data_IF_620597010878
#
_entry.id   IF_620597010878
#
_cell.length_a   1.000
_cell.length_b   1.000
_cell.length_c   1.000
_cell.angle_alpha   90.00
_cell.angle_beta   90.00
_cell.angle_gamma   90.00
#
_symmetry.space_group_name_H-M   'P 1'
#
loop_
_entity.id
_entity.type
_entity.pdbx_description
1 polymer ?
#
# COMPACT_ATOMS: atom_id res chain seq x y z
N UNK A 1 -31.78 23.12 -3.09
CA UNK A 1 -30.60 23.91 -3.06
C UNK A 1 -29.50 22.94 -3.17
N UNK A 2 -28.44 22.84 -3.77
CA UNK A 2 -27.14 22.42 -4.06
C UNK A 2 -26.34 23.29 -3.19
N UNK A 3 -25.57 22.62 -1.72
CA UNK A 3 -24.77 23.24 -1.01
C UNK A 3 -23.48 22.47 -1.64
N UNK A 4 -22.44 23.28 -1.54
CA UNK A 4 -20.95 23.18 -1.74
C UNK A 4 -20.04 23.08 -0.29
N UNK A 5 -19.94 22.16 0.50
CA UNK A 5 -18.92 22.27 1.24
C UNK A 5 -17.25 23.11 1.24
N UNK A 6 -17.11 24.29 1.54
CA UNK A 6 -16.16 24.84 1.36
C UNK A 6 -14.90 24.31 1.71
N UNK A 7 -14.71 23.37 2.79
CA UNK A 7 -13.47 22.22 3.18
C UNK A 7 -13.44 21.05 2.30
N UNK A 8 -14.45 20.58 1.57
CA UNK A 8 -14.33 19.14 0.76
C UNK A 8 -14.78 19.12 -0.66
N UNK A 9 -15.41 20.26 -0.73
CA UNK A 9 -16.06 20.49 -1.76
C UNK A 9 -17.22 19.49 -2.82
N UNK A 10 -17.43 18.27 -1.51
CA UNK A 10 -18.59 17.59 -1.51
C UNK A 10 -19.85 18.58 -1.79
N UNK A 11 -21.13 18.02 -2.86
CA UNK A 11 -21.98 19.01 -3.03
C UNK A 11 -22.91 18.21 -2.11
N UNK A 12 -24.47 19.03 -1.27
CA UNK A 12 -25.41 18.00 -0.86
C UNK A 12 -26.35 18.82 -1.38
N UNK A 13 -27.44 17.70 -1.37
CA UNK A 13 -29.07 18.52 -2.14
C UNK A 13 -29.55 18.39 -0.94
N UNK A 14 -30.44 19.21 -0.64
CA UNK A 14 -30.91 20.08 0.80
C UNK A 14 -32.33 20.28 -0.12
N UNK A 15 -33.51 19.93 0.70
CA UNK A 15 -34.52 20.46 0.17
C UNK A 15 -34.90 21.77 1.12
N UNK A 16 -34.96 22.79 0.49
CA UNK A 16 -35.04 24.38 1.05
C UNK A 16 -36.01 24.57 2.14
N UNK A 17 -36.95 23.74 2.36
CA UNK A 17 -38.35 23.93 3.12
C UNK A 17 -38.20 23.07 4.03
N UNK A 18 -37.13 22.60 4.19
CA UNK A 18 -37.16 21.43 5.64
C UNK A 18 -35.82 22.52 6.28
N UNK A 19 -35.53 23.49 5.92
CA UNK A 19 -34.29 23.99 7.09
C UNK A 19 -35.02 25.19 7.37
N UNK A 20 -35.10 25.02 9.11
CA UNK A 20 -35.51 26.27 10.14
C UNK A 20 -35.05 27.58 9.60
N UNK A 21 -36.30 28.50 9.76
CA UNK A 21 -35.20 29.79 9.50
C UNK A 21 -34.35 30.66 10.47
N UNK A 22 -33.80 29.97 11.77
CA UNK A 22 -33.04 30.16 12.91
C UNK A 22 -31.92 29.83 12.50
N UNK A 23 -31.60 28.51 11.45
CA UNK A 23 -30.27 27.53 10.99
C UNK A 23 -29.13 28.43 10.67
N UNK A 24 -27.89 29.02 10.81
CA UNK A 24 -27.05 29.96 10.41
C UNK A 24 -25.75 28.90 10.02
N UNK A 25 -25.74 27.99 10.58
CA UNK A 25 -24.66 26.63 10.08
C UNK A 25 -24.66 25.20 10.08
N UNK A 26 -24.33 24.98 8.74
CA UNK A 26 -24.22 23.99 8.75
C UNK A 26 -22.93 22.73 8.72
N UNK A 27 -23.60 21.35 9.24
CA UNK A 27 -22.34 20.73 8.90
C UNK A 27 -22.61 19.53 8.06
N UNK A 28 -21.33 19.49 7.40
CA UNK A 28 -20.88 19.03 6.37
C UNK A 28 -21.25 16.98 6.18
N UNK A 29 -21.83 16.09 6.33
CA UNK A 29 -22.11 14.63 6.40
C UNK A 29 -20.76 13.93 5.35
N UNK A 30 -19.81 14.86 4.30
CA UNK A 30 -18.63 14.37 4.06
C UNK A 30 -17.57 14.50 4.91
N UNK A 31 -17.10 15.28 5.72
CA UNK A 31 -15.73 15.98 6.12
C UNK A 31 -16.18 16.23 7.82
N UNK A 32 -17.42 16.41 8.45
CA UNK A 32 -17.95 16.04 9.52
C UNK A 32 -17.70 18.27 9.86
N UNK A 33 -16.97 19.12 8.64
CA UNK A 33 -17.15 20.72 9.15
C UNK A 33 -17.94 21.38 9.29
N UNK A 34 -18.01 22.36 10.18
CA UNK A 34 -19.55 23.11 10.19
C UNK A 34 -18.90 24.44 9.25
N UNK A 35 -19.87 24.85 8.66
CA UNK A 35 -19.84 26.17 7.38
C UNK A 35 -20.99 26.93 7.79
N UNK A 36 -20.68 28.59 7.55
CA UNK A 36 -21.96 28.74 7.58
C UNK A 36 -23.09 28.42 6.53
N UNK A 37 -24.18 28.77 6.94
CA UNK A 37 -25.47 28.86 5.48
C UNK A 37 -25.86 30.10 5.44
N UNK A 38 -25.17 30.71 4.39
CA UNK A 38 -25.98 31.89 3.71
C UNK A 38 -26.91 31.75 2.37
N UNK A 39 -27.97 31.87 3.22
CA UNK A 39 -29.47 31.63 2.14
C UNK A 39 -29.81 33.18 1.69
N UNK A 40 -29.39 33.37 0.85
CA UNK A 40 -29.82 34.51 0.07
C UNK A 40 -28.84 34.93 -0.96
N UNK A 41 -29.20 34.54 -2.05
CA UNK A 41 -28.66 35.47 -3.64
C UNK A 41 -28.80 34.75 -4.88
N UNK A 42 -29.91 34.59 -5.75
CA UNK A 42 -29.49 34.42 -6.99
C UNK A 42 -28.28 34.36 -7.76
N UNK A 43 -27.47 33.10 -8.49
CA UNK A 43 -26.72 33.48 -9.55
C UNK A 43 -27.10 33.43 -10.88
N UNK A 44 -26.91 34.75 -11.22
CA UNK A 44 -27.63 34.84 -12.92
C UNK A 44 -26.51 34.30 -13.73
N UNK A 45 -26.87 33.87 -14.96
CA UNK A 45 -25.70 33.22 -15.63
C UNK A 45 -25.53 34.55 -16.73
N UNK A 46 -24.17 33.99 -17.22
CA UNK A 46 -23.13 35.63 -17.94
C UNK A 46 -23.69 35.29 -19.47
N UNK A 47 -24.44 36.03 -19.79
CA UNK A 47 -24.54 36.63 -21.11
C UNK A 47 -23.75 36.61 -22.38
N UNK A 48 -23.87 35.82 -23.58
CA UNK A 48 -23.34 36.02 -24.67
C UNK A 48 -22.97 37.46 -25.78
N UNK A 49 -22.01 37.89 -25.53
CA UNK A 49 -22.35 38.59 -26.82
C UNK A 49 -20.99 38.46 -27.42
N UNK A 50 -20.72 38.26 -28.97
CA UNK A 50 -19.73 38.33 -29.97
C UNK A 50 -18.84 39.25 -29.79
N UNK A 51 -18.04 39.69 -30.78
CA UNK A 51 -16.78 40.41 -30.94
C UNK A 51 -16.60 41.54 -31.31
N UNK A 52 -15.89 42.84 -30.87
CA UNK A 52 -15.16 43.71 -31.80
C UNK A 52 -13.77 43.83 -31.43
N UNK A 53 -13.18 44.12 -32.54
CA UNK A 53 -11.37 43.72 -32.58
C UNK A 53 -11.09 45.35 -32.05
N UNK A 54 -9.75 45.11 -31.41
CA UNK A 54 -8.70 46.17 -31.59
C UNK A 54 -8.02 46.18 -30.63
N UNK A 55 -6.72 46.67 -30.30
CA UNK A 55 -5.64 45.82 -31.00
C UNK A 55 -4.66 45.72 -29.52
N UNK A 56 -3.50 44.80 -29.75
CA UNK A 56 -2.62 43.92 -29.02
C UNK A 56 -1.67 44.87 -28.67
N UNK A 57 -1.23 45.02 -26.89
CA UNK A 57 -0.25 45.07 -26.61
C UNK A 57 0.57 44.13 -25.66
N UNK A 58 1.36 44.02 -25.69
CA UNK A 58 2.27 42.88 -25.55
C UNK A 58 2.09 42.22 -23.75
N UNK A 59 1.83 40.92 -24.00
CA UNK A 59 1.94 40.05 -23.28
C UNK A 59 3.02 39.94 -22.08
N UNK A 60 3.56 39.57 -21.18
CA UNK A 60 4.52 39.06 -20.63
C UNK A 60 4.77 37.82 -20.87
N UNK A 61 5.42 37.13 -21.58
CA UNK A 61 5.61 35.33 -21.46
C UNK A 61 5.97 35.20 -20.37
N UNK A 62 5.39 33.79 -20.12
CA UNK A 62 5.33 33.07 -18.87
C UNK A 62 6.82 32.27 -18.27
N UNK A 63 7.18 32.46 -17.21
CA UNK A 63 8.27 32.19 -16.79
C UNK A 63 8.66 30.14 -17.65
N UNK A 64 9.66 30.66 -18.61
CA UNK A 64 10.44 29.57 -19.08
C UNK A 64 9.99 28.33 -18.28
N UNK A 65 9.75 27.34 -18.38
CA UNK A 65 9.85 25.95 -17.33
C UNK A 65 11.48 25.64 -17.55
N UNK A 66 11.73 25.91 -16.33
CA UNK A 66 12.98 25.41 -15.91
C UNK A 66 13.27 23.95 -15.93
N UNK A 67 14.14 23.46 -17.03
CA UNK A 67 14.08 22.16 -17.07
C UNK A 67 14.59 21.18 -15.50
N UNK A 68 13.70 19.75 -15.74
CA UNK A 68 14.12 19.72 -14.58
C UNK A 68 15.34 19.10 -14.28
N UNK A 69 15.74 19.31 -13.08
CA UNK A 69 17.04 18.65 -12.50
C UNK A 69 17.13 17.52 -12.50
N UNK A 70 18.37 16.77 -12.94
CA UNK A 70 17.58 16.03 -13.03
C UNK A 70 18.25 15.17 -11.47
N UNK A 71 17.03 14.71 -11.35
CA UNK A 71 16.99 13.76 -9.66
C UNK A 71 17.57 12.86 -9.51
N UNK A 72 18.65 13.36 -7.89
CA UNK A 72 19.83 11.93 -8.45
C UNK A 72 18.76 10.88 -7.77
N UNK A 73 19.32 9.74 -8.78
CA UNK A 73 18.84 8.39 -8.83
C UNK A 73 18.21 7.85 -8.21
N UNK A 74 16.69 8.14 -7.72
CA UNK A 74 15.99 7.48 -6.92
C UNK A 74 15.86 6.11 -6.77
N UNK A 75 16.54 5.32 -5.99
CA UNK A 75 16.76 4.09 -5.92
C UNK A 75 15.71 3.53 -5.32
N UNK A 76 14.69 3.09 -6.03
CA UNK A 76 13.46 2.05 -5.61
C UNK A 76 13.86 0.84 -4.56
N UNK A 77 13.39 1.28 -3.40
CA UNK A 77 13.04 -0.10 -2.32
C UNK A 77 12.46 -1.01 -3.00
N UNK A 78 12.52 -2.60 -2.99
CA UNK A 78 11.69 -3.46 -2.92
C UNK A 78 11.45 -4.31 -2.03
N UNK A 79 10.63 -4.27 -1.06
CA UNK A 79 10.58 -5.34 0.20
C UNK A 79 9.69 -6.03 -0.02
N UNK A 80 10.03 -7.55 -0.10
CA UNK A 80 9.54 -8.79 0.42
C UNK A 80 8.74 -8.91 1.63
N UNK A 81 7.30 -9.17 1.65
CA UNK A 81 6.75 -9.44 2.52
C UNK A 81 6.46 -11.06 3.04
N UNK A 82 7.28 -11.92 3.38
CA UNK A 82 7.41 -13.28 3.39
C UNK A 82 7.88 -13.74 4.33
N UNK A 83 7.18 -15.07 5.00
CA UNK A 83 7.37 -16.46 5.78
C UNK A 83 6.42 -17.37 5.03
N UNK A 84 7.15 -18.79 5.33
CA UNK A 84 6.51 -20.12 4.50
C UNK A 84 5.12 -20.49 5.22
N UNK A 85 5.19 -19.91 6.39
CA UNK A 85 3.97 -20.55 7.22
C UNK A 85 2.68 -19.29 6.82
N UNK A 86 1.59 -20.27 6.71
CA UNK A 86 0.27 -19.41 6.64
C UNK A 86 -0.45 -18.59 7.88
N UNK A 87 -0.72 -17.30 7.88
CA UNK A 87 -2.07 -17.21 9.16
C UNK A 87 -1.10 -15.78 9.79
N UNK A 88 0.07 -16.05 9.56
CA UNK A 88 1.33 -15.28 10.66
C UNK A 88 0.72 -13.43 9.68
N UNK A 89 -0.15 -12.91 9.20
CA UNK A 89 -0.30 -11.60 8.83
C UNK A 89 0.53 -11.16 7.34
N UNK A 90 0.33 -12.00 6.54
CA UNK A 90 1.72 -10.89 5.78
C UNK A 90 0.51 -10.71 5.12
N UNK A 91 -0.71 -10.84 3.98
CA UNK A 91 -0.73 -10.05 3.23
C UNK A 91 -1.36 -8.77 3.71
N UNK A 92 -2.29 -9.00 5.41
CA UNK A 92 -2.38 -7.64 6.33
C UNK A 92 -1.41 -6.48 6.35
N UNK A 93 -0.24 -7.05 6.50
CA UNK A 93 0.77 -6.53 6.46
C UNK A 93 1.60 -5.75 5.36
N UNK A 94 1.56 -6.61 4.07
CA UNK A 94 1.60 -6.23 2.68
C UNK A 94 0.77 -4.80 2.70
N UNK A 95 -0.23 -5.03 2.87
CA UNK A 95 -1.73 -4.04 2.04
C UNK A 95 -1.11 -3.11 3.50
N UNK A 96 -1.08 -2.54 4.78
CA UNK A 96 -1.47 -1.67 5.99
C UNK A 96 -0.05 -1.17 5.75
N UNK A 97 1.36 -2.16 4.92
CA UNK A 97 2.62 -1.10 5.02
C UNK A 97 2.70 -0.62 3.50
N UNK A 98 1.89 -0.95 2.46
CA UNK A 98 1.91 -0.17 1.16
C UNK A 98 0.98 1.17 1.45
N UNK A 99 -0.37 0.81 2.10
CA UNK A 99 -1.21 2.07 2.34
C UNK A 99 -0.46 2.92 3.60
N UNK A 100 0.06 2.29 4.40
CA UNK A 100 0.98 3.62 5.56
C UNK A 100 1.76 4.45 4.91
N UNK A 101 2.74 4.08 3.90
CA UNK A 101 3.70 4.39 3.03
C UNK A 101 3.28 5.58 2.36
N UNK A 102 2.15 5.10 1.51
CA UNK A 102 1.09 6.39 0.40
C UNK A 102 1.03 7.26 1.87
N UNK A 103 0.24 7.04 2.67
CA UNK A 103 -0.50 7.86 3.31
C UNK A 103 1.14 9.28 3.75
N UNK A 104 2.41 8.55 3.90
CA UNK A 104 3.62 9.23 3.93
C UNK A 104 3.98 9.73 2.48
N UNK A 105 3.11 9.85 1.71
CA UNK A 105 3.59 10.82 0.65
C UNK A 105 4.32 9.83 -0.31
N UNK A 106 4.51 8.81 -0.16
CA UNK A 106 5.70 7.99 -1.32
C UNK A 106 4.58 7.21 -2.06
N UNK A 107 5.34 6.79 -3.65
CA UNK A 107 4.62 6.58 -4.49
C UNK A 107 4.89 5.20 -4.01
N UNK A 108 4.02 3.75 -4.32
CA UNK A 108 3.96 3.00 -4.09
C UNK A 108 3.25 1.29 -5.06
N UNK A 109 4.21 0.69 -5.39
CA UNK A 109 3.25 -0.21 -5.82
C UNK A 109 3.30 -1.49 -4.86
N UNK A 110 2.24 -1.81 -4.59
CA UNK A 110 1.85 -3.16 -4.16
C UNK A 110 1.62 -5.03 -5.37
N UNK A 111 2.73 -5.50 -4.76
CA UNK A 111 2.56 -6.58 -5.89
C UNK A 111 1.84 -7.98 -4.76
N UNK A 112 0.98 -8.72 -5.35
CA UNK A 112 0.13 -9.94 -4.91
C UNK A 112 0.57 -11.04 -5.87
N UNK A 113 1.67 -11.47 -5.14
CA UNK A 113 1.74 -12.69 -5.47
C UNK A 113 1.09 -14.37 -5.16
N UNK A 114 0.48 -14.35 -4.39
CA UNK A 114 -0.77 -15.06 -3.98
C UNK A 114 -1.93 -15.38 -5.04
N UNK A 115 -2.09 -16.84 -4.75
CA UNK A 115 -2.82 -17.30 -5.60
C UNK A 115 -4.88 -17.26 -4.97
N UNK A 116 -4.70 -16.84 -4.11
CA UNK A 116 -5.68 -16.23 -3.28
C UNK A 116 -6.39 -14.44 -3.99
N UNK A 117 -5.38 -14.13 -4.18
CA UNK A 117 -5.60 -12.51 -4.71
C UNK A 117 -6.25 -11.66 -3.29
N UNK A 118 -5.95 -12.03 -2.17
CA UNK A 118 -6.83 -11.40 -1.05
C UNK A 118 -6.41 -9.74 -0.55
N UNK A 119 -4.75 -8.96 -1.54
CA UNK A 119 -4.49 -8.08 -1.37
C UNK A 119 -5.69 -6.65 -2.54
N UNK A 120 -6.48 -7.23 -3.08
CA UNK A 120 -6.88 -6.65 -4.04
C UNK A 120 -8.21 -6.64 -3.35
N UNK A 121 -8.77 -7.62 -2.60
CA UNK A 121 -10.20 -7.95 -1.96
C UNK A 121 -9.77 -6.68 -0.58
N UNK A 122 -8.89 -7.01 0.33
CA UNK A 122 -9.11 -6.00 1.53
C UNK A 122 -8.65 -4.43 1.02
N UNK A 123 -8.61 -4.57 -0.36
CA UNK A 123 -8.32 -2.49 -0.76
C UNK A 123 -9.64 -2.35 -1.25
N UNK A 124 -10.46 -2.89 -1.64
CA UNK A 124 -11.91 -2.85 -2.10
C UNK A 124 -11.42 -2.51 -3.88
N UNK A 125 -10.71 -3.13 -4.50
CA UNK A 125 -9.94 -3.06 -5.93
C UNK A 125 -10.75 -4.18 -6.44
N UNK A 126 -11.08 -3.83 -7.85
CA UNK A 126 -11.45 -4.89 -8.84
C UNK A 126 -10.22 -4.45 -10.21
N UNK A 127 -9.31 -5.52 -10.62
CA UNK A 127 -8.65 -5.49 -11.73
C UNK A 127 -8.90 -6.45 -12.87
N UNK A 128 -8.89 -6.35 -14.14
CA UNK A 128 -9.39 -6.70 -15.18
C UNK A 128 -8.31 -8.00 -15.41
N UNK A 129 -7.34 -7.56 -15.04
CA UNK A 129 -6.04 -8.20 -14.99
C UNK A 129 -4.52 -8.17 -13.95
N UNK A 130 -4.10 -8.87 -13.58
CA UNK A 130 -2.88 -8.34 -12.74
C UNK A 130 -1.26 -9.24 -13.08
N UNK A 131 -0.57 -9.89 -12.35
CA UNK A 131 0.66 -9.69 -12.11
C UNK A 131 1.14 -10.98 -13.68
N UNK A 132 -0.24 -12.07 -13.63
CA UNK A 132 -0.06 -13.38 -14.74
C UNK A 132 -0.02 -12.77 -16.19
N UNK A 133 -0.93 -11.86 -16.16
CA UNK A 133 -1.14 -11.16 -17.56
C UNK A 133 -0.02 -10.07 -17.96
N UNK A 134 0.25 -9.64 -17.23
CA UNK A 134 1.44 -8.48 -16.89
C UNK A 134 2.68 -9.38 -17.27
N UNK A 135 3.08 -10.41 -16.66
CA UNK A 135 4.15 -11.41 -16.93
C UNK A 135 4.01 -12.19 -18.07
N UNK A 136 3.01 -12.78 -18.69
CA UNK A 136 2.52 -13.00 -20.14
C UNK A 136 2.44 -12.18 -21.20
N UNK A 137 2.07 -11.37 -20.64
CA UNK A 137 2.32 -9.84 -21.89
C UNK A 137 0.94 -9.62 -22.55
N UNK A 138 -0.17 -10.25 -22.13
CA UNK A 138 -1.39 -9.93 -22.03
C UNK A 138 -1.83 -8.74 -22.18
N UNK A 139 -1.28 -8.43 -21.15
CA UNK A 139 -1.64 -6.86 -20.52
C UNK A 139 -0.29 -6.24 -20.74
N UNK A 140 -0.56 -4.67 -20.94
CA UNK A 140 -0.04 -3.85 -20.67
C UNK A 140 0.49 -3.13 -19.04
N UNK A 141 1.27 -2.83 -18.91
CA UNK A 141 1.72 -2.22 -17.23
C UNK A 141 0.35 -1.29 -16.91
N UNK A 142 0.12 -0.30 -17.93
CA UNK A 142 -0.91 0.81 -17.52
C UNK A 142 -2.85 -0.02 -17.58
N UNK A 143 -2.29 -1.35 -17.77
CA UNK A 143 -4.21 -2.02 -17.49
C UNK A 143 -4.07 -2.78 -16.60
N UNK A 144 -2.66 -3.77 -15.92
CA UNK A 144 -2.52 -4.84 -15.11
C UNK A 144 -2.55 -3.63 -13.84
N UNK A 145 -1.92 -2.66 -13.96
CA UNK A 145 -1.64 -1.96 -12.20
C UNK A 145 -2.51 -1.23 -12.47
N UNK A 146 -3.54 -1.01 -11.11
CA UNK A 146 -4.42 -0.16 -10.67
C UNK A 146 -4.31 0.38 -9.63
N UNK A 147 -4.65 1.84 -9.42
CA UNK A 147 -4.45 2.77 -8.49
C UNK A 147 -5.35 2.44 -7.52
N UNK A 148 -5.44 2.07 -6.22
CA UNK A 148 -6.12 1.43 -5.21
C UNK A 148 -6.29 2.61 -4.21
N UNK A 149 -5.52 3.74 -4.21
CA UNK A 149 -5.81 4.75 -3.18
C UNK A 149 -4.22 5.80 -3.70
N UNK A 150 -4.88 7.53 -3.37
CA UNK A 150 -3.86 8.22 -3.87
C UNK A 150 -2.21 7.55 -3.43
N UNK A 151 -1.36 7.84 -4.62
CA UNK A 151 -0.14 6.91 -3.89
C UNK A 151 0.35 5.60 -3.93
N UNK A 152 -0.93 4.94 -4.25
CA UNK A 152 -0.66 3.36 -3.93
C UNK A 152 -1.39 2.92 -5.11
N UNK A 153 -0.26 1.94 -5.59
CA UNK A 153 -0.96 1.11 -6.66
C UNK A 153 -0.93 -0.57 -6.22
N UNK A 154 -1.88 -1.19 -6.88
CA UNK A 154 -1.61 -2.73 -7.17
C UNK A 154 -1.15 -3.42 -8.24
N UNK A 155 -0.54 -4.11 -8.34
CA UNK A 155 -0.59 -5.24 -9.45
C UNK A 155 -1.16 -6.61 -8.69
N UNK A 156 -2.62 -7.19 -9.11
CA UNK A 156 -3.32 -8.13 -8.39
C UNK A 156 -2.68 -9.70 -8.77
N UNK A 157 -2.95 -10.26 -7.46
CA UNK A 157 -2.46 -11.52 -7.91
C UNK A 157 -3.72 -12.33 -7.94
N UNK A 158 -3.58 -13.67 -7.40
CA UNK A 158 -5.19 -14.66 -8.12
C UNK A 158 -5.10 -15.71 -9.05
N UNK A 159 -5.96 -16.20 -9.13
CA UNK A 159 -6.06 -18.03 -9.65
C UNK A 159 -5.42 -17.47 -10.72
N UNK A 160 -5.20 -17.08 -11.54
CA UNK A 160 -3.94 -17.13 -12.88
C UNK A 160 -2.57 -17.58 -12.24
N UNK A 161 -2.30 -17.16 -11.16
CA UNK A 161 -1.01 -16.84 -11.04
C UNK A 161 -1.04 -18.90 -10.85
N UNK A 162 -1.71 -19.58 -10.57
CA UNK A 162 -1.63 -20.99 -10.68
C UNK A 162 -1.12 -21.41 -12.16
N UNK A 163 -1.33 -20.94 -13.33
CA UNK A 163 -0.59 -20.71 -14.56
C UNK A 163 0.42 -20.15 -14.72
N UNK A 164 0.97 -19.36 -13.96
CA UNK A 164 2.32 -18.31 -13.84
C UNK A 164 3.10 -19.34 -13.46
N UNK A 165 2.64 -19.53 -12.19
CA UNK A 165 3.67 -21.10 -11.40
C UNK A 165 4.14 -22.13 -12.18
N UNK A 166 3.78 -22.57 -13.27
CA UNK A 166 3.74 -24.14 -13.97
C UNK A 166 4.44 -23.53 -15.34
N UNK A 167 4.48 -21.77 -15.78
CA UNK A 167 5.21 -21.65 -16.52
C UNK A 167 6.30 -21.31 -16.03
N UNK A 168 6.60 -20.83 -15.31
CA UNK A 168 8.03 -20.52 -14.14
C UNK A 168 8.58 -22.12 -14.44
N UNK A 169 8.18 -22.96 -13.82
CA UNK A 169 8.80 -24.76 -13.87
C UNK A 169 9.20 -24.79 -14.83
N UNK A 170 8.56 -24.54 -16.26
CA UNK A 170 8.57 -25.19 -17.28
C UNK A 170 9.98 -24.82 -17.88
N UNK A 171 10.53 -23.74 -17.21
CA UNK A 171 11.78 -22.96 -17.58
C UNK A 171 12.67 -23.88 -17.60
N UNK A 172 13.99 -24.25 -18.15
CA UNK A 172 14.49 -24.88 -18.32
C UNK A 172 16.15 -23.95 -17.45
N UNK A 173 15.94 -22.70 -18.06
CA UNK A 173 16.95 -21.48 -17.19
C UNK A 173 16.46 -20.72 -17.31
N UNK A 174 16.56 -19.54 -15.81
CA UNK A 174 16.33 -18.21 -15.79
C UNK A 174 14.70 -18.06 -14.94
N UNK A 175 14.30 -19.03 -14.73
CA UNK A 175 12.45 -18.92 -14.24
C UNK A 175 12.84 -18.34 -13.03
N UNK A 176 13.65 -18.37 -12.17
CA UNK A 176 13.64 -17.54 -10.80
C UNK A 176 13.86 -16.12 -11.27
N UNK A 177 14.15 -15.58 -11.87
CA UNK A 177 14.36 -14.14 -13.08
C UNK A 177 13.12 -13.58 -13.50
N UNK A 178 11.84 -14.14 -13.63
CA UNK A 178 10.93 -14.02 -14.79
C UNK A 178 10.16 -13.01 -13.71
N UNK A 179 9.81 -12.71 -12.59
CA UNK A 179 9.43 -11.55 -11.76
C UNK A 179 9.97 -10.59 -12.18
N UNK A 180 11.59 -10.51 -11.93
CA UNK A 180 12.68 -9.31 -12.09
C UNK A 180 12.55 -8.67 -13.44
N UNK A 181 12.45 -9.68 -14.15
CA UNK A 181 12.39 -9.20 -15.74
C UNK A 181 11.05 -7.97 -16.05
N UNK A 182 9.99 -9.04 -15.37
CA UNK A 182 8.99 -7.86 -15.69
C UNK A 182 8.48 -7.08 -15.09
N UNK A 183 9.30 -6.65 -13.81
CA UNK A 183 8.69 -5.67 -12.74
C UNK A 183 10.15 -4.60 -13.06
N UNK A 184 11.03 -5.01 -13.51
CA UNK A 184 12.47 -4.28 -13.53
C UNK A 184 12.07 -2.23 -14.44
N UNK A 185 11.14 -2.46 -15.36
CA UNK A 185 10.89 -1.60 -16.11
C UNK A 185 9.85 -0.70 -15.80
N UNK A 186 9.12 -0.96 -14.48
CA UNK A 186 7.69 -0.35 -13.62
C UNK A 186 8.29 -0.14 -12.70
N UNK A 187 9.45 -0.63 -11.79
CA UNK A 187 9.50 -0.23 -10.30
C UNK A 187 10.51 1.22 -10.13
N UNK A 188 10.64 2.02 -11.51
CA UNK A 188 11.12 2.90 -11.39
C UNK A 188 10.47 4.24 -11.32
N UNK A 189 9.23 3.96 -11.56
CA UNK A 189 7.85 5.04 -11.00
C UNK A 189 7.51 5.14 -9.99
N UNK A 190 8.20 3.90 -9.06
CA UNK A 190 7.58 3.88 -7.86
C UNK A 190 8.92 4.28 -6.61
N UNK A 191 8.94 4.70 -5.29
CA UNK A 191 9.54 5.27 -4.15
C UNK A 191 9.31 3.53 -3.54
N UNK A 192 8.34 2.74 -3.71
CA UNK A 192 8.63 1.43 -2.73
C UNK A 192 7.84 0.05 -4.01
N UNK A 193 8.68 -0.75 -3.97
CA UNK A 193 7.81 -2.18 -5.01
C UNK A 193 7.30 -3.03 -3.54
N UNK A 194 6.03 -3.50 -2.66
CA UNK A 194 6.05 -4.18 -1.57
C UNK A 194 5.73 -5.21 -2.17
N UNK A 195 6.08 -6.39 -1.60
CA UNK A 195 5.81 -7.62 -2.60
C UNK A 195 4.86 -8.71 -1.44
N UNK A 196 3.85 -8.81 -1.42
CA UNK A 196 2.81 -10.18 -0.95
C UNK A 196 3.07 -11.35 -1.42
N UNK A 197 3.65 -12.50 -0.36
CA UNK A 197 3.73 -13.78 -0.76
C UNK A 197 2.56 -14.58 -0.38
N UNK A 198 2.38 -15.96 -0.93
CA UNK A 198 1.72 -17.25 -0.55
C UNK A 198 2.60 -17.56 0.45
N UNK A 199 1.60 -18.29 1.18
CA UNK A 199 2.15 -19.32 2.42
C UNK A 199 3.15 -20.58 1.20
N UNK A 200 3.74 -20.86 1.95
CA UNK A 200 4.61 -22.49 1.44
C UNK A 200 5.61 -21.84 0.78
N UNK A 201 6.76 -22.45 -0.17
CA UNK A 201 7.45 -22.15 -0.40
C UNK A 201 7.45 -23.04 -2.04
N UNK A 202 7.16 -22.25 -2.85
CA UNK A 202 6.91 -22.29 -4.22
C UNK A 202 7.88 -21.33 -5.55
N UNK A 203 7.76 -21.88 -6.78
CA UNK A 203 8.73 -21.02 -7.49
C UNK A 203 8.48 -19.57 -7.69
N UNK A 204 7.12 -18.76 -7.37
CA UNK A 204 7.14 -17.39 -7.18
C UNK A 204 7.16 -17.05 -5.72
N UNK A 205 7.31 -17.81 -4.94
CA UNK A 205 8.24 -17.24 -3.74
C UNK A 205 9.70 -17.33 -3.97
N UNK A 206 9.97 -17.79 -5.15
CA UNK A 206 11.71 -18.06 -5.17
C UNK A 206 11.90 -17.05 -6.02
N UNK A 207 11.28 -16.49 -7.31
CA UNK A 207 11.08 -15.93 -7.74
C UNK A 207 10.78 -14.12 -7.19
N UNK A 208 10.21 -14.36 -6.52
CA UNK A 208 10.07 -12.71 -5.53
C UNK A 208 11.71 -12.91 -4.66
N UNK A 209 12.49 -13.85 -3.91
CA UNK A 209 13.21 -13.60 -3.50
C UNK A 209 14.69 -13.09 -4.49
N UNK A 210 14.62 -13.94 -5.54
CA UNK A 210 15.41 -13.24 -6.60
C UNK A 210 14.85 -11.34 -7.00
N UNK A 211 14.28 -11.03 -6.84
CA UNK A 211 13.29 -9.67 -7.25
C UNK A 211 14.00 -8.71 -6.04
N UNK A 212 13.38 -8.80 -4.70
CA UNK A 212 13.45 -7.79 -3.28
C UNK A 212 14.86 -7.79 -2.82
N UNK A 213 15.14 -6.78 -2.29
CA UNK A 213 16.28 -6.54 -1.83
C UNK A 213 16.23 -6.64 -0.37
N UNK A 214 14.85 -6.14 0.39
CA UNK A 214 14.62 -6.54 1.73
C UNK A 214 13.57 -7.33 1.88
N UNK A 215 13.84 -7.82 3.18
CA UNK A 215 12.91 -8.56 3.97
C UNK A 215 12.57 -8.27 4.74
N UNK A 216 10.77 -8.57 4.74
CA UNK A 216 10.24 -7.94 5.89
C UNK A 216 9.40 -9.58 6.14
N UNK A 217 9.75 -10.31 7.43
CA UNK A 217 9.04 -11.35 8.17
C UNK A 217 8.12 -10.91 8.95
N UNK A 218 6.30 -11.22 9.02
CA UNK A 218 5.85 -11.21 9.95
C UNK A 218 6.06 -12.86 10.92
N UNK A 219 6.01 -12.58 11.92
CA UNK A 219 6.29 -13.89 12.91
C UNK A 219 5.40 -14.01 13.97
N UNK A 220 4.16 -14.94 13.90
CA UNK A 220 3.46 -15.02 15.14
C UNK A 220 4.16 -15.23 16.47
N UNK A 221 4.15 -14.87 17.83
CA UNK A 221 3.94 -14.59 18.89
C UNK A 221 4.37 -16.62 19.60
N UNK A 222 4.13 -17.43 18.63
CA UNK A 222 3.47 -18.71 18.91
C UNK A 222 4.73 -19.80 18.61
N UNK A 223 4.79 -20.95 19.35
CA UNK A 223 6.13 -21.70 19.65
C UNK A 223 5.86 -22.68 18.08
N UNK A 224 5.04 -22.82 17.53
CA UNK A 224 5.72 -23.22 16.15
C UNK A 224 6.01 -22.70 15.18
N UNK A 225 5.51 -21.48 15.25
CA UNK A 225 6.07 -20.29 14.30
C UNK A 225 7.38 -19.76 14.34
N UNK A 226 8.27 -20.53 16.08
CA UNK A 226 9.70 -20.07 15.92
C UNK A 226 10.49 -21.50 14.98
N UNK A 227 9.84 -22.13 14.90
CA UNK A 227 10.59 -23.10 13.96
C UNK A 227 10.59 -22.76 12.39
N UNK A 228 9.46 -22.49 11.92
CA UNK A 228 9.37 -21.90 10.83
C UNK A 228 9.63 -21.02 10.46
N UNK A 229 10.15 -19.81 11.22
CA UNK A 229 10.89 -19.12 10.90
C UNK A 229 12.29 -19.31 11.12
N UNK A 230 13.13 -19.91 11.98
CA UNK A 230 14.49 -20.99 11.25
C UNK A 230 14.20 -21.69 10.25
N UNK A 231 13.57 -22.50 10.03
CA UNK A 231 13.76 -22.96 8.67
C UNK A 231 13.51 -21.97 7.33
N UNK A 232 12.41 -21.06 6.95
CA UNK A 232 12.85 -20.30 6.38
C UNK A 232 13.97 -19.25 6.49
N UNK A 233 14.67 -18.38 7.62
CA UNK A 233 15.91 -18.57 7.44
C UNK A 233 16.66 -19.28 6.82
N UNK A 234 17.06 -20.52 6.90
CA UNK A 234 17.90 -21.34 5.77
C UNK A 234 17.40 -21.52 4.45
N UNK A 235 16.52 -21.43 3.91
CA UNK A 235 16.09 -21.41 2.55
C UNK A 235 16.81 -19.99 1.91
N UNK A 236 15.96 -18.76 2.79
CA UNK A 236 17.37 -17.58 2.39
C UNK A 236 18.21 -17.63 2.04
N UNK A 237 19.23 -18.17 3.27
CA UNK A 237 20.64 -18.45 3.12
C UNK A 237 20.88 -19.26 2.00
N UNK A 238 20.20 -20.05 1.32
CA UNK A 238 20.13 -20.87 0.15
C UNK A 238 20.31 -20.34 -1.08
N UNK A 239 19.34 -19.20 -0.86
CA UNK A 239 19.50 -18.44 -2.10
C UNK A 239 20.63 -17.61 -2.04
N UNK A 240 20.42 -16.53 -0.93
CA UNK A 240 21.86 -15.68 -0.99
C UNK A 240 22.60 -16.32 -1.64
N UNK A 241 23.28 -17.77 -1.67
CA UNK A 241 24.77 -17.83 -2.31
C UNK A 241 24.39 -17.21 -3.87
N UNK A 242 23.36 -17.21 -4.54
CA UNK A 242 23.28 -16.73 -5.91
C UNK A 242 22.95 -15.12 -5.53
N UNK A 243 22.00 -14.79 -4.96
CA UNK A 243 21.63 -13.04 -4.93
C UNK A 243 21.80 -12.72 -3.53
N UNK A 244 22.85 -12.08 -3.50
CA UNK A 244 23.62 -11.37 -1.97
C UNK A 244 23.06 -10.14 -1.51
N UNK A 245 22.08 -9.48 -2.46
CA UNK A 245 21.80 -8.46 -1.85
C UNK A 245 20.22 -9.01 -1.83
N UNK A 246 19.67 -9.94 -0.75
CA UNK A 246 18.89 -10.22 -0.45
C UNK A 246 18.81 -10.23 1.16
N UNK A 247 18.51 -9.42 2.04
CA UNK A 247 18.94 -9.24 3.43
C UNK A 247 17.14 -9.29 4.15
N UNK A 248 17.51 -9.83 5.28
CA UNK A 248 16.36 -9.52 6.36
C UNK A 248 16.51 -8.14 7.29
N UNK A 249 15.73 -7.28 6.88
CA UNK A 249 15.62 -5.69 7.42
C UNK A 249 15.08 -5.83 8.29
N UNK A 250 13.47 -6.32 8.25
CA UNK A 250 12.77 -6.02 9.75
C UNK A 250 11.93 -7.61 9.63
N UNK A 251 11.79 -8.10 11.40
CA UNK A 251 11.23 -9.01 11.70
C UNK A 251 9.96 -8.54 12.48
N UNK A 252 8.93 -8.64 11.96
CA UNK A 252 7.56 -8.17 12.69
C UNK A 252 6.92 -9.21 13.45
N UNK A 253 6.88 -8.55 15.13
CA UNK A 253 6.23 -9.73 15.80
C UNK A 253 4.86 -9.37 14.85
N UNK A 254 3.83 -10.55 15.23
CA UNK A 254 2.31 -10.18 14.95
C UNK A 254 1.45 -10.78 15.98
N UNK A 255 0.39 -10.22 16.02
CA UNK A 255 -0.76 -11.00 17.01
C UNK A 255 -0.31 -10.63 18.53
N UNK A 256 0.39 -9.75 19.17
CA UNK A 256 0.98 -9.50 20.59
C UNK A 256 -0.36 -9.62 21.08
N UNK A 257 -0.43 -10.31 21.74
CA UNK A 257 -1.64 -10.54 23.18
C UNK A 257 -0.97 -10.48 24.44
N UNK A 258 -0.92 -9.29 24.91
CA UNK A 258 -0.34 -8.04 26.16
C UNK A 258 -0.55 -9.84 27.52
N UNK A 259 -2.23 -10.17 27.04
CA UNK A 259 -1.94 -11.09 28.20
C UNK A 259 -1.37 -12.08 27.94
N UNK A 260 -0.47 -12.90 26.96
CA UNK A 260 -0.05 -14.16 27.23
C UNK A 260 1.88 -13.85 27.31
N UNK A 261 1.91 -14.30 28.57
CA UNK A 261 3.22 -14.17 29.15
C UNK A 261 4.30 -14.86 28.32
N UNK A 262 3.96 -15.86 27.75
CA UNK A 262 4.86 -16.94 26.50
C UNK A 262 5.38 -15.70 25.45
N UNK A 263 4.36 -15.18 25.30
CA UNK A 263 4.44 -13.97 23.86
C UNK A 263 6.15 -13.18 24.62
N UNK A 264 5.78 -12.15 25.51
CA UNK A 264 6.91 -11.88 26.12
C UNK A 264 7.93 -12.30 26.01
N UNK A 265 8.46 -13.25 26.54
CA UNK A 265 9.81 -14.23 26.38
C UNK A 265 10.32 -14.27 25.12
N UNK A 266 9.14 -15.06 23.86
CA UNK A 266 9.51 -14.96 22.68
C UNK A 266 10.11 -13.72 21.85
N UNK A 267 9.72 -12.57 22.37
CA UNK A 267 9.89 -10.96 21.79
C UNK A 267 10.71 -10.63 22.24
N UNK A 268 11.19 -10.93 23.18
CA UNK A 268 12.98 -10.60 24.43
C UNK A 268 14.08 -11.63 24.20
N UNK A 269 13.44 -13.11 23.43
CA UNK A 269 14.96 -13.78 22.57
C UNK A 269 14.74 -13.40 20.95
N UNK A 270 13.96 -13.09 20.56
CA UNK A 270 13.95 -12.65 18.94
C UNK A 270 14.89 -10.99 19.14
N UNK A 271 14.65 -10.01 20.28
CA UNK A 271 14.84 -8.85 20.01
C UNK A 271 16.74 -8.80 20.43
N UNK A 272 17.11 -10.34 21.79
CA UNK A 272 18.34 -10.47 22.08
C UNK A 272 19.36 -10.71 20.53
N UNK A 273 18.68 -11.45 19.41
CA UNK A 273 19.10 -12.08 18.64
C UNK A 273 19.57 -11.46 17.18
N UNK A 274 18.06 -10.64 17.08
CA UNK A 274 18.49 -9.91 15.98
C UNK A 274 18.28 -8.48 16.13
N UNK A 275 18.15 -7.81 17.20
CA UNK A 275 18.40 -6.57 17.40
C UNK A 275 17.46 -5.18 16.60
N UNK A 276 18.21 -4.46 16.04
CA UNK A 276 17.59 -3.64 15.43
C UNK A 276 16.62 -3.93 14.14
N UNK A 277 16.94 -5.45 13.99
CA UNK A 277 15.80 -6.08 12.66
C UNK A 277 14.52 -6.32 13.49
N UNK A 278 14.09 -6.51 14.42
CA UNK A 278 12.96 -6.59 15.16
C UNK A 278 11.97 -5.08 15.44
N UNK A 279 11.03 -5.17 15.04
CA UNK A 279 10.12 -4.05 14.78
C UNK A 279 9.29 -4.31 15.85
N UNK A 280 8.52 -2.83 16.18
CA UNK A 280 7.71 -2.97 17.28
C UNK A 280 6.79 -3.89 17.11
N UNK A 281 5.91 -4.61 18.20
CA UNK A 281 4.83 -5.34 17.35
C UNK A 281 3.55 -5.18 17.42
N UNK A 282 2.88 -5.94 16.28
CA UNK A 282 1.61 -5.60 16.14
C UNK A 282 0.22 -6.18 17.02
N UNK A 283 0.03 -5.21 17.69
CA UNK A 283 -0.84 -5.80 19.02
C UNK A 283 -2.10 -6.64 18.12
N UNK A 284 -2.55 -7.51 18.75
CA UNK A 284 -3.84 -8.33 17.99
C UNK A 284 -4.79 -7.43 18.37
N UNK A 285 -5.41 -7.27 17.50
CA UNK A 285 -6.68 -6.35 17.08
C UNK A 285 -7.50 -6.52 15.87
N UNK A 286 -8.78 -7.14 16.50
CA UNK A 286 -10.07 -6.93 15.77
C UNK A 286 -10.29 -6.57 14.38
N UNK A 287 -10.10 -4.82 14.64
CA UNK A 287 -10.23 -4.11 13.56
C UNK A 287 -9.66 -4.48 12.45
N UNK A 288 -8.28 -4.84 12.87
CA UNK A 288 -7.68 -5.66 11.45
C UNK A 288 -8.48 -6.93 10.70
N UNK A 289 -8.86 -7.63 11.37
CA UNK A 289 -9.89 -9.02 11.09
C UNK A 289 -10.85 -8.36 9.89
N UNK A 290 -11.64 -7.33 10.73
CA UNK A 290 -12.77 -6.37 10.07
C UNK A 290 -12.57 -5.41 9.03
N UNK A 291 -11.73 -4.80 8.99
CA UNK A 291 -11.70 -3.80 8.05
C UNK A 291 -11.35 -4.21 6.19
N UNK A 292 -11.02 -5.72 6.06
CA UNK A 292 -11.03 -6.48 4.83
C UNK A 292 -12.53 -6.53 4.12
N UNK A 293 -13.45 -6.51 5.02
CA UNK A 293 -14.82 -6.75 4.62
C UNK A 293 -15.76 -5.25 3.64
N UNK A 294 -14.85 -4.69 4.43
CA UNK A 294 -15.52 -2.97 3.56
C UNK A 294 -14.35 -2.36 2.50
N UNK A 295 -13.15 -3.13 2.38
CA UNK A 295 -12.23 -2.72 0.88
C UNK A 295 -11.44 -1.76 1.59
N UNK A 296 -11.10 -1.75 2.98
CA UNK A 296 -10.56 -0.62 3.64
C UNK A 296 -9.21 -1.02 4.25
N UNK A 297 -8.48 0.08 4.23
CA UNK A 297 -7.36 -0.15 5.37
C UNK A 297 -7.38 0.43 6.72
N UNK A 298 -6.72 -0.25 7.40
CA UNK A 298 -6.56 -0.09 8.96
C UNK A 298 -6.65 1.21 9.10
N UNK A 299 -6.22 2.54 8.62
CA UNK A 299 -5.49 3.73 8.44
C UNK A 299 -7.61 4.06 8.19
N UNK A 300 -8.19 3.50 7.42
CA UNK A 300 -8.96 4.27 6.89
C UNK A 300 -10.26 3.45 8.09
N UNK A 301 -10.69 2.41 8.12
CA UNK A 301 -11.80 1.70 8.82
C UNK A 301 -11.19 2.18 10.25
N UNK A 302 -10.41 2.35 11.26
CA UNK A 302 -10.09 2.43 12.13
C UNK A 302 -8.72 3.20 12.40
N UNK A 303 -8.70 4.41 12.23
CA UNK A 303 -7.74 5.34 12.35
C UNK A 303 -7.12 5.86 13.79
N UNK A 304 -7.71 5.17 14.93
CA UNK A 304 -7.27 5.76 16.19
C UNK A 304 -7.10 4.17 16.52
N UNK A 305 -7.08 3.04 16.29
CA UNK A 305 -6.93 1.95 16.81
C UNK A 305 -5.67 1.81 17.12
N UNK A 306 -5.52 0.85 17.71
CA UNK A 306 -3.83 0.00 18.02
C UNK A 306 -3.00 -0.15 17.04
N UNK A 307 -4.25 -1.00 15.98
CA UNK A 307 -3.65 -1.88 15.17
C UNK A 307 -2.82 -0.47 13.94
N UNK A 308 -3.51 0.68 13.74
CA UNK A 308 -3.58 1.82 13.09
C UNK A 308 -2.05 2.16 13.56
N UNK A 309 -2.16 2.89 15.14
CA UNK A 309 -0.80 3.32 15.51
C UNK A 309 0.29 2.15 15.40
N UNK A 310 0.49 1.09 15.92
CA UNK A 310 1.27 -0.02 15.55
C UNK A 310 1.99 -0.42 13.86
N UNK A 311 1.06 -0.06 13.08
CA UNK A 311 1.45 0.22 11.90
C UNK A 311 1.99 1.31 11.45
N UNK A 312 1.17 2.34 11.97
CA UNK A 312 2.55 3.75 11.47
C UNK A 312 3.40 4.03 11.97
N UNK A 313 3.71 3.04 13.55
CA UNK A 313 5.11 2.70 14.03
C UNK A 313 6.11 1.86 12.93
N UNK A 314 5.86 1.12 12.73
CA UNK A 314 7.09 0.21 11.22
C UNK A 314 6.59 1.07 9.98
N UNK A 315 6.03 2.11 9.89
CA UNK A 315 6.04 2.74 8.86
C UNK A 315 7.23 3.64 9.20
N UNK A 316 7.49 4.18 10.41
CA UNK A 316 8.47 5.15 11.07
C UNK A 316 9.70 4.59 10.54
N UNK A 317 9.79 3.33 11.09
CA UNK A 317 10.72 2.26 10.78
C UNK A 317 11.30 2.13 9.73
N UNK A 318 10.52 1.68 8.64
CA UNK A 318 10.67 1.91 7.46
C UNK A 318 11.65 3.12 6.69
N UNK A 319 11.03 4.02 6.86
CA UNK A 319 11.15 5.04 6.48
C UNK A 319 12.24 5.86 6.75
N UNK A 320 12.57 5.25 8.44
CA UNK A 320 12.96 6.08 8.95
C UNK A 320 13.31 7.75 9.58
N UNK A 321 12.17 8.07 9.12
CA UNK A 321 11.61 9.51 9.63
C UNK A 321 10.31 9.31 10.77
N UNK A 322 10.69 9.58 11.86
CA UNK A 322 10.19 9.23 13.56
C UNK A 322 9.14 10.06 13.57
N UNK A 323 8.87 11.67 12.96
CA UNK A 323 7.99 12.33 13.14
C UNK A 323 6.88 12.24 11.95
N UNK A 324 6.89 11.12 11.35
CA UNK A 324 5.55 11.08 10.65
C UNK A 324 4.49 10.57 10.85
N UNK A 325 3.35 11.31 11.08
CA UNK A 325 1.95 10.87 11.57
C UNK A 325 1.69 11.53 13.17
N UNK A 326 2.57 12.40 13.38
CA UNK A 326 2.50 13.22 14.50
C UNK A 326 1.62 14.43 14.04
#
# INVERSE_FOLDING_TARGET
MIITCPHCEKQHNIDEKRIPPNVKMARCQGCGQQFPLEINKPVEPPAATKPATAPAAPVPSPPSAAAPTPAASKTTRRIGVSLSKGGVGKTTTSVNLAAGLALAGKKVLLVDTDTQGQSSFMLGVKAKGGLTELVTEELSPQEAIVEARPNLWILSGGKSLAGLKRLIDRKDYGGELTLAQALSAIEKDYDYVVVDTSPGWDPLTVNVLFYVNELLIPVSLEVMSIQGFGEFLKSIASIQKYRKEVQLQYILPTFRDMRIKKGSEFLEQLEKIYGEKVCAPIRYNVRLSEAPAYGQTIYEFAPGSNGAQDYRDLIRKVTGEPNLFT
#
